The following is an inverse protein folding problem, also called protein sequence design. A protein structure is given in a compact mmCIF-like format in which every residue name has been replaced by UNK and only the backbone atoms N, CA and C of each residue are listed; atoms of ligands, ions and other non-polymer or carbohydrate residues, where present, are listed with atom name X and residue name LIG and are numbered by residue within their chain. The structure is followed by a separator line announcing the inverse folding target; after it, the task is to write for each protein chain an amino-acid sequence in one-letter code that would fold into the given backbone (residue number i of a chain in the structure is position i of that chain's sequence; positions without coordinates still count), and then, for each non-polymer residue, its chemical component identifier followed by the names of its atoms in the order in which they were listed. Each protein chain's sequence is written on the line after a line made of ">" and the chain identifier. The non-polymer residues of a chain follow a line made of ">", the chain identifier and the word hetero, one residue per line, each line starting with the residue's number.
data_IF_810942453475
#
_entry.id   IF_810942453475
#
_cell.length_a   1.000
_cell.length_b   1.000
_cell.length_c   1.000
_cell.angle_alpha   90.00
_cell.angle_beta   90.00
_cell.angle_gamma   90.00
#
_symmetry.space_group_name_H-M   'P 1'
#
loop_
_entity.id
_entity.type
_entity.pdbx_description
1 polymer ?
#
# COMPACT_ATOMS: atom_id res chain seq x y z
N UNK A 1 -36.00 -16.18 9.00
CA UNK A 1 -34.89 -16.44 7.92
C UNK A 1 -35.14 -15.27 7.18
N UNK A 2 -36.16 -14.21 7.24
CA UNK A 2 -35.95 -13.51 6.04
C UNK A 2 -35.10 -12.77 6.51
N UNK A 3 -35.35 -12.22 7.61
CA UNK A 3 -34.44 -10.65 8.06
C UNK A 3 -32.85 -10.97 8.17
N UNK A 4 -32.25 -12.35 8.44
CA UNK A 4 -31.13 -12.68 8.76
C UNK A 4 -30.81 -12.66 7.22
N UNK A 5 -31.41 -12.95 6.18
CA UNK A 5 -31.11 -12.88 4.61
C UNK A 5 -30.79 -11.64 3.85
N UNK A 6 -32.13 -10.80 4.54
CA UNK A 6 -31.81 -9.34 4.32
C UNK A 6 -30.09 -8.66 4.79
N UNK A 7 -30.03 -8.73 6.16
CA UNK A 7 -28.74 -8.11 6.78
C UNK A 7 -27.33 -8.44 6.49
N UNK A 8 -27.71 -9.94 5.43
CA UNK A 8 -26.51 -10.55 4.68
C UNK A 8 -25.98 -10.08 3.46
N UNK A 9 -27.31 -9.62 2.45
CA UNK A 9 -27.39 -8.83 1.15
C UNK A 9 -26.92 -7.29 1.01
N UNK A 10 -27.55 -6.65 2.47
CA UNK A 10 -27.08 -5.66 2.81
C UNK A 10 -25.28 -4.86 2.72
N UNK A 11 -24.56 -6.22 3.64
CA UNK A 11 -23.10 -6.50 4.04
C UNK A 11 -22.61 -6.61 2.52
N UNK A 12 -22.92 -7.48 2.15
CA UNK A 12 -22.59 -7.85 0.41
C UNK A 12 -21.96 -6.44 0.10
N UNK A 13 -23.37 -6.07 0.01
CA UNK A 13 -23.12 -4.29 -1.25
C UNK A 13 -22.04 -3.62 -0.54
N UNK A 14 -22.21 -3.22 1.32
CA UNK A 14 -21.55 -2.51 1.85
C UNK A 14 -19.78 -2.63 1.11
N UNK A 15 -19.74 -4.08 1.52
CA UNK A 15 -18.26 -4.82 1.44
C UNK A 15 -17.68 -4.47 -0.45
N UNK A 16 -18.88 -4.83 -1.25
CA UNK A 16 -18.50 -4.44 -2.68
C UNK A 16 -18.30 -2.99 -3.06
N UNK A 17 -19.30 -2.04 -2.25
CA UNK A 17 -19.41 -0.61 -2.10
C UNK A 17 -17.62 0.20 -1.83
N UNK A 18 -17.27 -0.74 -0.48
CA UNK A 18 -16.64 -0.23 0.27
C UNK A 18 -14.97 -0.61 -0.85
N UNK A 19 -14.72 -1.76 -1.48
CA UNK A 19 -13.75 -2.10 -2.18
C UNK A 19 -13.67 -1.09 -3.82
N UNK A 20 -14.82 -0.60 -4.27
CA UNK A 20 -14.57 -0.07 -5.03
C UNK A 20 -14.45 1.43 -4.88
N UNK A 21 -14.42 2.32 -3.42
CA UNK A 21 -14.06 3.70 -3.61
C UNK A 21 -12.76 3.78 -2.84
N UNK A 22 -12.38 2.61 -1.99
CA UNK A 22 -10.54 2.07 -1.74
C UNK A 22 -9.95 2.06 -3.47
N UNK A 23 -10.53 1.23 -4.76
CA UNK A 23 -9.81 1.32 -5.71
C UNK A 23 -9.80 2.42 -5.95
N UNK A 24 -10.71 3.21 -6.02
CA UNK A 24 -10.52 4.76 -6.29
C UNK A 24 -9.70 5.81 -5.63
N UNK A 25 -9.86 5.53 -4.51
CA UNK A 25 -8.88 6.24 -3.89
C UNK A 25 -7.48 5.87 -4.06
N UNK A 26 -7.09 4.92 -4.10
CA UNK A 26 -5.89 4.57 -4.19
C UNK A 26 -5.62 4.81 -5.61
N UNK A 27 -5.81 4.77 -6.69
CA UNK A 27 -6.09 5.23 -8.13
C UNK A 27 -5.74 6.78 -8.01
N UNK A 28 -6.28 7.59 -7.28
CA UNK A 28 -6.20 9.42 -6.99
C UNK A 28 -4.81 9.02 -6.29
N UNK A 29 -4.75 8.79 -5.13
CA UNK A 29 -3.06 8.75 -4.62
C UNK A 29 -1.81 8.41 -5.22
N UNK A 30 -2.39 7.23 -6.48
CA UNK A 30 -1.18 6.61 -7.33
C UNK A 30 -0.73 7.55 -8.24
N UNK A 31 -1.55 8.20 -8.62
CA UNK A 31 -1.41 9.34 -9.75
C UNK A 31 -0.95 10.38 -9.05
N UNK A 32 -0.99 11.12 -7.70
CA UNK A 32 -0.11 12.10 -6.47
C UNK A 32 1.06 11.10 -6.67
N UNK A 33 1.02 10.30 -6.51
CA UNK A 33 2.66 9.75 -5.99
C UNK A 33 3.39 9.10 -6.94
N UNK A 34 2.73 9.50 -8.38
CA UNK A 34 3.40 9.63 -9.59
C UNK A 34 4.09 10.69 -10.07
N UNK A 35 3.52 11.62 -9.94
CA UNK A 35 3.90 13.36 -10.20
C UNK A 35 5.23 13.16 -9.18
N UNK A 36 4.87 13.02 -7.65
CA UNK A 36 5.69 13.23 -6.59
C UNK A 36 7.16 13.15 -7.06
N UNK A 37 7.08 11.63 -7.44
CA UNK A 37 8.27 10.57 -7.75
C UNK A 37 8.74 11.14 -9.18
N UNK A 38 8.14 11.77 -10.21
CA UNK A 38 8.81 12.53 -11.31
C UNK A 38 9.57 13.27 -10.94
N UNK A 39 9.15 14.19 -9.82
CA UNK A 39 9.30 15.55 -9.53
C UNK A 39 11.00 15.30 -8.42
N UNK A 40 10.73 14.76 -7.81
CA UNK A 40 12.12 14.13 -7.20
C UNK A 40 12.63 13.70 -7.91
N UNK A 41 12.99 12.81 -9.10
CA UNK A 41 13.94 11.93 -9.84
C UNK A 41 14.19 13.32 -10.47
N UNK A 42 12.99 14.39 -11.30
CA UNK A 42 13.72 15.58 -11.67
C UNK A 42 14.53 16.45 -11.06
N UNK A 43 14.72 16.63 -9.43
CA UNK A 43 15.57 17.22 -8.60
C UNK A 43 16.54 16.59 -8.35
N UNK A 44 16.74 15.52 -8.31
CA UNK A 44 17.75 14.83 -8.29
C UNK A 44 18.58 14.74 -9.36
N UNK A 45 18.44 14.83 -10.70
CA UNK A 45 18.94 15.13 -11.75
C UNK A 45 19.59 16.48 -11.67
N UNK A 46 19.05 17.59 -11.11
CA UNK A 46 19.29 18.79 -11.50
C UNK A 46 20.20 19.11 -10.32
N UNK A 47 20.30 18.47 -8.96
CA UNK A 47 21.37 18.52 -8.36
C UNK A 47 22.59 18.40 -8.42
N UNK A 48 23.90 19.22 -9.02
CA UNK A 48 25.58 18.89 -8.29
C UNK A 48 25.73 17.54 -7.64
N UNK A 49 25.43 18.03 -6.58
CA UNK A 49 25.28 16.75 -5.64
C UNK A 49 24.59 15.40 -5.27
N UNK A 50 25.04 14.54 -6.16
CA UNK A 50 23.99 13.48 -6.44
C UNK A 50 23.94 13.12 -4.97
N UNK A 51 22.34 12.21 -4.85
CA UNK A 51 22.06 11.59 -3.82
C UNK A 51 22.85 10.37 -3.21
N UNK A 52 23.19 10.02 -2.30
CA UNK A 52 23.67 8.71 -2.26
C UNK A 52 22.83 7.10 -2.79
N UNK A 53 23.70 6.93 -3.78
CA UNK A 53 22.95 5.77 -4.44
C UNK A 53 21.21 4.80 -3.51
N UNK A 54 22.00 4.64 -2.85
CA UNK A 54 21.13 4.15 -1.49
C UNK A 54 19.89 4.85 -1.64
N UNK A 55 19.75 5.70 -1.50
CA UNK A 55 18.41 6.55 -1.49
C UNK A 55 17.99 6.58 -2.74
N UNK A 56 18.16 6.63 -4.24
CA UNK A 56 17.69 6.32 -5.22
C UNK A 56 17.24 4.87 -5.54
N UNK A 57 17.94 4.03 -5.01
CA UNK A 57 17.53 2.87 -4.91
C UNK A 57 15.99 2.47 -3.94
N UNK A 58 16.25 3.07 -2.55
CA UNK A 58 15.03 2.74 -1.89
C UNK A 58 13.47 3.35 -2.87
N UNK A 59 13.84 4.80 -3.29
CA UNK A 59 13.23 5.11 -4.46
C UNK A 59 12.24 4.21 -5.44
N UNK A 60 13.28 3.70 -5.94
CA UNK A 60 13.17 2.76 -7.02
C UNK A 60 12.49 1.80 -6.49
N UNK A 61 12.63 1.13 -5.71
CA UNK A 61 12.20 -0.32 -5.42
C UNK A 61 10.79 0.16 -4.90
N UNK A 62 10.67 1.20 -3.58
CA UNK A 62 9.27 1.47 -3.53
C UNK A 62 8.02 1.74 -4.54
N UNK A 63 8.68 2.30 -5.53
CA UNK A 63 7.86 2.23 -6.77
C UNK A 63 7.36 1.54 -7.49
N UNK A 64 8.25 0.40 -7.63
CA UNK A 64 7.59 -0.81 -8.28
C UNK A 64 6.69 -1.62 -7.24
N UNK A 65 6.87 -1.52 -5.90
CA UNK A 65 6.11 -2.10 -4.58
C UNK A 65 4.53 -1.34 -4.96
N UNK A 66 4.40 -0.40 -4.94
CA UNK A 66 3.47 0.79 -4.93
C UNK A 66 2.95 0.63 -6.25
N UNK A 67 3.21 0.39 -7.55
CA UNK A 67 2.73 -0.12 -8.76
C UNK A 67 1.99 -0.97 -8.51
N UNK A 68 2.84 -2.05 -8.33
CA UNK A 68 2.96 -3.61 -8.12
C UNK A 68 1.48 -3.80 -7.41
N UNK A 69 0.88 -3.26 -5.82
CA UNK A 69 0.28 -2.62 -5.46
C UNK A 69 -1.27 -2.26 -5.85
N UNK A 70 -0.74 -0.97 -6.71
CA UNK A 70 -1.99 -0.45 -7.05
C UNK A 70 -2.56 -1.59 -8.42
N UNK A 71 -1.79 -1.93 -9.35
CA UNK A 71 -2.08 -2.64 -10.52
C UNK A 71 -3.05 -4.19 -9.97
N UNK A 72 -2.53 -4.44 -8.88
CA UNK A 72 -3.10 -5.56 -7.79
C UNK A 72 -4.44 -5.08 -7.43
N UNK A 73 -4.98 -4.28 -7.07
CA UNK A 73 -6.32 -3.38 -6.45
C UNK A 73 -7.14 -3.26 -7.52
N UNK A 74 -6.60 -3.33 -8.52
CA UNK A 74 -7.47 -2.17 -10.15
C UNK A 74 -7.86 -3.81 -10.64
N UNK A 75 -6.75 -4.80 -10.57
CA UNK A 75 -7.16 -6.38 -11.26
C UNK A 75 -8.07 -7.19 -10.02
N UNK A 76 -8.06 -7.02 -9.06
CA UNK A 76 -8.94 -7.45 -8.37
C UNK A 76 -10.46 -7.16 -8.62
N UNK A 77 -10.34 -5.42 -8.16
CA UNK A 77 -11.88 -5.08 -8.69
C UNK A 77 -12.40 -4.99 -10.02
N UNK A 78 -11.45 -4.92 -11.15
CA UNK A 78 -11.74 -5.57 -12.52
C UNK A 78 -12.47 -6.68 -12.88
N UNK A 79 -12.00 -8.05 -12.38
CA UNK A 79 -11.85 -8.91 -12.25
C UNK A 79 -13.43 -9.35 -11.10
N UNK A 80 -13.83 -8.57 -9.91
CA UNK A 80 -14.62 -8.87 -9.16
C UNK A 80 -16.06 -8.22 -9.70
N UNK A 81 -15.86 -7.06 -10.69
CA UNK A 81 -17.23 -6.37 -11.01
C UNK A 81 -17.52 -7.01 -12.33
N UNK A 82 -16.85 -7.10 -13.25
CA UNK A 82 -16.34 -7.33 -14.63
C UNK A 82 -16.31 -8.84 -15.03
N UNK A 83 -15.71 -9.69 -14.59
CA UNK A 83 -15.98 -10.94 -14.79
C UNK A 83 -16.75 -11.94 -14.29
N UNK A 84 -17.05 -11.31 -12.52
CA UNK A 84 -18.03 -12.39 -11.96
C UNK A 84 -19.53 -11.59 -11.78
N UNK A 85 -19.98 -10.82 -13.04
CA UNK A 85 -21.29 -10.86 -12.64
C UNK A 85 -22.04 -9.57 -11.90
N UNK A 86 -21.21 -8.84 -10.77
CA UNK A 86 -21.35 -7.68 -10.32
C UNK A 86 -22.29 -8.16 -8.93
N UNK A 87 -22.00 -7.13 -7.83
CA UNK A 87 -23.23 -7.54 -6.56
C UNK A 87 -22.79 -8.83 -5.63
N UNK A 88 -23.15 -10.01 -5.62
CA UNK A 88 -23.27 -10.87 -4.67
C UNK A 88 -21.91 -11.76 -4.94
N UNK A 89 -21.47 -12.05 -6.08
CA UNK A 89 -20.56 -12.74 -6.39
C UNK A 89 -19.13 -12.25 -6.13
N UNK A 90 -18.83 -10.55 -6.42
CA UNK A 90 -18.27 -9.87 -5.76
C UNK A 90 -17.56 -9.52 -4.76
N UNK A 91 -18.54 -9.71 -4.09
CA UNK A 91 -18.37 -9.57 -2.64
C UNK A 91 -18.24 -10.75 -1.83
N UNK A 92 -18.56 -12.10 -2.28
CA UNK A 92 -18.19 -13.52 -1.94
C UNK A 92 -16.10 -13.89 -2.35
N UNK A 93 -15.93 -13.12 -2.97
CA UNK A 93 -14.69 -13.21 -4.08
C UNK A 93 -13.60 -12.25 -2.84
N UNK A 94 -14.18 -10.94 -2.19
CA UNK A 94 -13.59 -10.33 -1.55
C UNK A 94 -13.35 -10.80 0.16
N UNK A 95 -14.47 -11.61 0.45
CA UNK A 95 -14.71 -12.38 1.47
C UNK A 95 -13.79 -13.36 1.76
N UNK A 96 -13.13 -14.00 0.67
CA UNK A 96 -12.14 -15.09 0.48
C UNK A 96 -10.67 -14.29 1.00
N UNK A 97 -10.17 -14.19 2.54
CA UNK A 97 -8.86 -13.79 2.88
C UNK A 97 -7.97 -15.58 2.13
N UNK A 98 -8.66 -15.88 2.28
CA UNK A 98 -7.59 -16.85 1.47
C UNK A 98 -6.86 -17.01 -0.03
N UNK A 99 -7.36 -16.28 -0.83
CA UNK A 99 -7.16 -16.30 -1.72
C UNK A 99 -5.49 -15.75 -2.18
N UNK A 100 -5.00 -16.19 -2.41
CA UNK A 100 -3.15 -16.43 -3.35
C UNK A 100 -3.34 -14.84 -3.56
N UNK A 101 -4.28 -14.20 -3.90
CA UNK A 101 -4.73 -12.48 -4.58
C UNK A 101 -4.60 -11.89 -3.54
N UNK A 102 -5.11 -12.17 -2.14
CA UNK A 102 -5.44 -11.38 -1.09
C UNK A 102 -3.67 -11.23 -0.61
N UNK A 103 -3.09 -12.24 -0.83
CA UNK A 103 -1.79 -12.65 0.25
C UNK A 103 -0.77 -11.53 -0.62
N UNK A 104 -1.00 -11.82 -1.72
CA UNK A 104 0.02 -11.00 -2.73
C UNK A 104 -0.40 -9.47 -2.38
N UNK A 105 -1.34 -8.96 -2.46
CA UNK A 105 -1.51 -7.72 -2.13
C UNK A 105 -0.81 -7.36 -0.65
N UNK A 106 -1.23 -8.51 -0.02
CA UNK A 106 -0.86 -7.52 1.52
C UNK A 106 0.77 -7.72 1.97
N UNK A 107 1.34 -8.67 1.20
CA UNK A 107 3.11 -8.87 1.13
C UNK A 107 3.04 -7.37 0.43
N UNK A 108 2.76 -6.92 -1.04
CA UNK A 108 3.38 -5.83 -1.36
C UNK A 108 3.02 -4.46 -0.89
N UNK A 109 1.65 -4.24 0.37
CA UNK A 109 1.46 -3.11 1.22
C UNK A 109 2.05 -3.28 1.92
N UNK A 110 2.59 -4.27 3.23
CA UNK A 110 3.26 -4.56 4.00
C UNK A 110 5.41 -4.27 3.78
N UNK A 111 5.71 -4.79 2.13
CA UNK A 111 6.83 -4.26 1.81
C UNK A 111 6.91 -2.64 1.44
N UNK A 112 5.57 -2.08 1.23
CA UNK A 112 5.52 -0.51 0.66
C UNK A 112 5.97 0.08 2.20
N UNK A 113 5.14 -0.45 3.13
CA UNK A 113 5.16 -0.16 4.44
C UNK A 113 6.83 -0.29 5.08
N UNK A 114 7.83 -1.30 5.34
CA UNK A 114 8.51 -1.31 5.62
C UNK A 114 9.57 -0.42 4.99
N UNK A 115 10.03 -0.29 3.36
CA UNK A 115 10.13 0.67 2.45
C UNK A 115 10.29 2.22 3.03
N UNK A 116 9.20 2.23 2.85
CA UNK A 116 8.97 3.84 3.52
C UNK A 116 9.10 4.20 5.01
N UNK A 117 9.11 3.38 5.97
CA UNK A 117 9.65 3.51 7.31
C UNK A 117 11.20 3.43 7.30
N UNK A 118 11.95 2.71 6.57
CA UNK A 118 13.31 2.70 6.19
C UNK A 118 13.93 4.06 6.04
N UNK A 119 13.38 4.73 4.95
CA UNK A 119 13.60 5.76 4.25
C UNK A 119 13.34 7.09 5.35
N UNK A 120 11.94 7.05 6.08
CA UNK A 120 11.94 7.95 7.32
C UNK A 120 12.97 7.99 8.09
N UNK A 121 13.28 6.96 8.42
CA UNK A 121 14.53 6.63 9.50
C UNK A 121 15.73 6.76 9.51
N UNK A 122 16.11 6.82 7.63
CA UNK A 122 17.31 7.37 7.48
C UNK A 122 17.48 8.73 7.22
N UNK A 123 16.37 9.56 6.96
CA UNK A 123 16.88 10.80 6.58
C UNK A 123 16.38 11.54 7.98
N UNK A 124 15.86 11.37 9.07
CA UNK A 124 15.82 11.54 10.73
C UNK A 124 17.03 11.30 10.71
N UNK A 125 17.73 10.36 10.71
CA UNK A 125 19.78 9.73 10.99
C UNK A 125 20.58 11.02 10.57
N UNK A 126 20.04 11.31 9.40
CA UNK A 126 20.71 12.14 8.44
C UNK A 126 20.68 13.62 8.84
N UNK A 127 19.24 14.26 9.15
CA UNK A 127 19.26 15.29 9.86
C UNK A 127 19.51 15.56 11.25
N UNK A 128 19.44 14.43 12.03
CA UNK A 128 20.16 14.63 13.67
C UNK A 128 21.05 14.29 14.22
N UNK A 129 22.33 14.87 12.90
CA UNK A 129 23.96 14.36 12.96
C UNK A 129 24.34 13.25 13.34
N UNK A 130 23.64 12.09 12.96
CA UNK A 130 24.07 10.93 13.81
C UNK A 130 24.05 10.02 15.17
N UNK A 131 23.34 11.43 15.91
CA UNK A 131 22.52 10.90 17.39
C UNK A 131 21.58 9.46 17.39
N UNK A 132 21.77 8.46 17.96
CA UNK A 132 21.48 7.19 18.01
C UNK A 132 20.50 7.23 18.14
N UNK A 133 20.06 8.21 19.62
CA UNK A 133 18.51 8.72 20.31
C UNK A 133 17.71 8.34 19.72
N UNK A 134 17.62 9.79 17.82
CA UNK A 134 16.63 9.82 17.70
C UNK A 134 16.32 8.71 17.03
N UNK A 135 16.99 7.46 16.38
CA UNK A 135 16.48 6.21 16.25
C UNK A 135 15.57 5.43 16.64
N UNK A 136 16.28 5.05 17.86
CA UNK A 136 15.54 4.18 19.41
C UNK A 136 13.84 4.32 18.84
N UNK A 137 13.22 5.76 18.85
CA UNK A 137 12.03 5.66 18.54
C UNK A 137 10.98 5.15 17.48
N UNK A 138 11.28 5.59 16.45
CA UNK A 138 11.33 4.39 15.20
C UNK A 138 11.37 3.26 15.26
N UNK A 139 12.37 2.78 15.65
CA UNK A 139 12.59 1.71 15.63
C UNK A 139 11.87 0.29 16.63
N UNK A 140 11.74 1.08 17.97
CA UNK A 140 10.38 0.54 18.74
C UNK A 140 9.75 0.40 18.18
N UNK A 141 8.67 1.98 17.73
CA UNK A 141 7.53 0.99 16.63
C UNK A 141 7.47 0.36 15.55
N UNK A 142 8.56 0.30 14.86
CA UNK A 142 8.77 -0.81 14.10
C UNK A 142 9.05 -2.36 14.84
N UNK A 143 9.73 -2.47 16.14
CA UNK A 143 9.50 -3.82 16.79
C UNK A 143 8.39 -4.03 17.39
N UNK A 144 7.79 -3.58 17.54
CA UNK A 144 6.38 -3.37 18.89
C UNK A 144 5.49 -3.56 17.78
N UNK A 145 5.28 -3.40 16.13
CA UNK A 145 4.39 -3.51 15.20
C UNK A 145 4.36 -5.19 14.45
N UNK A 146 5.68 -5.52 14.37
CA UNK A 146 6.01 -6.75 14.09
C UNK A 146 5.53 -8.13 14.96
N UNK A 147 5.68 -7.58 16.36
CA UNK A 147 5.58 -8.63 16.98
C UNK A 147 3.83 -8.73 17.65
N UNK A 148 3.19 -8.32 16.74
CA UNK A 148 1.68 -8.49 16.99
C UNK A 148 1.00 -9.66 15.44
N UNK A 149 1.84 -9.95 15.33
CA UNK A 149 1.56 -11.17 13.74
C UNK A 149 2.10 -12.41 14.55
N UNK A 150 2.73 -12.50 15.88
CA UNK A 150 2.97 -13.91 15.92
C UNK A 150 1.41 -14.73 16.62
#
# INVERSE_FOLDING_TARGET
>A
MSALAASVVEALHALATANLVEALLESVLYGVYGVLCITVLYLFRSRERRPAVWVSMGLVIRFFTITGHWIGTLYATFFAFVHLGGGTTAAAFYDNLSSPWYLTNLVFLGASFLVTNLLVIHRLHVIFSNSRTVIILPLIFLTLGLGKYD
#
